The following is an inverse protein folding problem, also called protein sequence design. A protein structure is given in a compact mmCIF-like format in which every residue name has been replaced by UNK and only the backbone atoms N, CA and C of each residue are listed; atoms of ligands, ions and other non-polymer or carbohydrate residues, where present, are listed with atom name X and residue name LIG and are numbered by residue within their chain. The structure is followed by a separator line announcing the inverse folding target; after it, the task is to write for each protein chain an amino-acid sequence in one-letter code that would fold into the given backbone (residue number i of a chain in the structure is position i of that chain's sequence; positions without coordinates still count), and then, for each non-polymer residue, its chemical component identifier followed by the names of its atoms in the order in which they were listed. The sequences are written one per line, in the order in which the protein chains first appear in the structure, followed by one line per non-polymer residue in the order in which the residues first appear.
data_IF_832617315456
#
_entry.id   IF_832617315456
#
_cell.length_a   1.000
_cell.length_b   1.000
_cell.length_c   1.000
_cell.angle_alpha   90.00
_cell.angle_beta   90.00
_cell.angle_gamma   90.00
#
_symmetry.space_group_name_H-M   'P 1'
#
loop_
_entity.id
_entity.type
_entity.pdbx_description
1 polymer ?
#
# COMPACT_ATOMS: atom_id res chain seq x y z
N UNK A 1 -15.37 46.76 33.75
CA UNK A 1 -14.59 45.04 33.66
C UNK A 1 -13.73 44.71 34.16
N UNK A 2 -13.77 44.16 35.00
CA UNK A 2 -12.45 43.44 36.34
C UNK A 2 -11.56 42.74 35.41
N UNK A 3 -10.16 43.48 35.26
CA UNK A 3 -9.21 42.70 35.09
C UNK A 3 -9.10 41.46 35.19
N UNK A 4 -9.53 40.86 36.05
CA UNK A 4 -9.79 39.43 36.27
C UNK A 4 -10.71 38.54 35.51
N UNK A 5 -11.44 39.48 34.79
CA UNK A 5 -12.24 38.80 34.28
C UNK A 5 -11.58 38.51 32.81
N UNK A 6 -11.26 39.15 31.98
CA UNK A 6 -10.33 39.26 31.04
C UNK A 6 -9.63 38.47 30.93
N UNK A 7 -9.01 38.35 32.06
CA UNK A 7 -7.54 37.31 32.57
C UNK A 7 -8.35 35.76 32.08
N UNK A 8 -9.19 35.49 32.93
CA UNK A 8 -10.28 34.00 32.41
C UNK A 8 -10.36 34.17 31.54
N UNK A 9 -11.31 35.09 30.62
CA UNK A 9 -11.80 34.43 29.41
C UNK A 9 -10.56 34.59 28.09
N UNK A 10 -9.22 35.01 28.30
CA UNK A 10 -8.60 35.05 27.86
C UNK A 10 -7.49 33.34 27.79
N UNK A 11 -7.77 32.77 29.39
CA UNK A 11 -7.30 31.63 29.66
C UNK A 11 -8.32 30.26 29.17
N UNK A 12 -9.51 30.80 29.02
CA UNK A 12 -10.34 29.86 28.56
C UNK A 12 -10.59 29.65 27.28
N UNK A 13 -10.01 30.80 26.47
CA UNK A 13 -10.09 31.20 24.50
C UNK A 13 -8.63 30.34 24.82
N UNK A 14 -7.63 29.90 25.36
CA UNK A 14 -5.94 29.78 25.10
C UNK A 14 -6.40 28.04 24.93
N UNK A 15 -7.17 27.61 26.13
CA UNK A 15 -7.39 26.07 26.56
C UNK A 15 -8.41 25.91 25.77
N UNK A 16 -9.67 26.21 24.94
CA UNK A 16 -9.85 26.07 23.76
C UNK A 16 -8.83 25.23 22.57
N UNK A 17 -8.21 26.01 22.14
CA UNK A 17 -7.35 26.27 21.00
C UNK A 17 -6.48 25.07 20.68
N UNK A 18 -6.32 24.75 22.35
CA UNK A 18 -5.69 23.51 22.47
C UNK A 18 -6.02 21.71 22.26
N UNK A 19 -7.37 22.10 22.30
CA UNK A 19 -8.37 20.64 22.20
C UNK A 19 -8.01 20.06 20.70
N UNK A 20 -8.25 20.99 19.66
CA UNK A 20 -8.23 20.88 18.30
C UNK A 20 -6.88 19.52 18.28
N UNK A 21 -6.77 18.41 18.22
CA UNK A 21 -5.72 17.05 18.11
C UNK A 21 -6.71 17.29 16.48
N UNK A 22 -5.39 17.75 15.90
CA UNK A 22 -5.27 17.43 14.18
C UNK A 22 -5.01 15.90 14.39
N UNK A 23 -5.74 15.16 13.69
CA UNK A 23 -5.51 13.73 14.02
C UNK A 23 -4.90 13.57 12.46
N UNK A 24 -3.37 12.93 12.59
CA UNK A 24 -2.91 12.97 11.53
C UNK A 24 -3.46 11.79 10.81
N UNK A 25 -4.05 11.74 9.74
CA UNK A 25 -4.64 10.70 8.89
C UNK A 25 -3.66 10.63 7.55
N UNK A 26 -3.41 9.20 7.92
CA UNK A 26 -1.82 9.09 6.44
C UNK A 26 -2.73 8.50 5.47
N UNK A 27 -3.72 8.06 5.29
CA UNK A 27 -4.35 7.52 4.28
C UNK A 27 -5.66 8.28 3.69
N UNK A 28 -5.90 8.52 2.21
CA UNK A 28 -7.01 8.60 1.40
C UNK A 28 -7.75 7.53 1.13
N UNK A 29 -8.16 6.99 1.32
CA UNK A 29 -8.66 5.83 1.38
C UNK A 29 -9.76 5.43 0.24
N UNK A 30 -10.24 5.15 -0.56
CA UNK A 30 -11.39 4.98 -1.65
C UNK A 30 -11.36 3.45 -1.48
N UNK A 31 -12.98 3.14 -1.37
CA UNK A 31 -13.35 1.85 -0.77
C UNK A 31 -14.71 1.52 -1.97
N UNK A 32 -14.67 0.39 -2.24
CA UNK A 32 -15.75 0.40 -3.21
C UNK A 32 -16.03 -1.01 -3.12
N UNK A 33 -17.28 -1.76 -2.72
CA UNK A 33 -17.88 -3.00 -2.58
C UNK A 33 -18.96 -3.10 -3.66
N UNK A 34 -18.33 -3.99 -5.23
CA UNK A 34 -19.00 -4.90 -5.58
C UNK A 34 -19.46 -5.87 -5.49
N UNK A 35 -21.10 -5.80 -5.35
CA UNK A 35 -21.48 -7.17 -4.82
C UNK A 35 -22.76 -7.25 -6.10
N UNK A 36 -22.27 -7.42 -7.38
CA UNK A 36 -22.94 -7.59 -8.45
C UNK A 36 -23.19 -8.74 -8.94
N UNK A 37 -22.87 -9.88 -8.14
CA UNK A 37 -22.38 -11.29 -8.27
C UNK A 37 -23.88 -11.70 -7.25
N UNK A 38 -23.92 -11.09 -6.27
CA UNK A 38 -25.27 -11.30 -5.35
C UNK A 38 -26.33 -11.01 -5.47
N UNK A 39 -27.32 -11.96 -5.23
CA UNK A 39 -28.69 -12.13 -5.55
C UNK A 39 -29.58 -11.60 -4.06
N UNK A 40 -30.80 -11.47 -4.22
CA UNK A 40 -31.96 -11.69 -2.87
C UNK A 40 -31.49 -11.23 -1.75
N UNK A 41 -30.53 -10.56 -1.65
CA UNK A 41 -29.81 -9.67 -0.47
C UNK A 41 -29.81 -7.91 -0.68
N UNK A 42 -30.51 -6.96 0.75
CA UNK A 42 -30.69 -6.18 0.52
C UNK A 42 -29.37 -5.21 0.12
N UNK A 43 -29.00 -4.42 -0.87
CA UNK A 43 -28.29 -3.82 -1.01
C UNK A 43 -27.40 -2.79 -0.35
N UNK A 44 -28.35 -2.00 0.73
CA UNK A 44 -28.13 -1.66 1.81
C UNK A 44 -26.95 -1.81 2.94
N UNK A 45 -26.64 -3.19 3.20
CA UNK A 45 -25.59 -4.10 3.51
C UNK A 45 -24.09 -3.46 2.88
N UNK A 46 -24.01 -3.84 2.02
CA UNK A 46 -22.75 -3.58 1.18
C UNK A 46 -22.66 -1.78 1.23
N UNK A 47 -23.72 -0.90 1.12
CA UNK A 47 -23.48 0.27 1.24
C UNK A 47 -23.04 0.93 2.80
N UNK A 48 -23.80 -0.01 3.68
CA UNK A 48 -22.97 0.60 5.15
C UNK A 48 -21.75 -0.24 5.30
N UNK A 49 -21.69 -1.48 4.60
CA UNK A 49 -20.58 -2.18 5.05
C UNK A 49 -19.11 -0.81 4.26
N UNK A 50 -19.05 -0.32 3.00
CA UNK A 50 -17.97 0.56 1.95
C UNK A 50 -18.18 1.90 2.80
N UNK A 51 -19.19 1.95 3.60
CA UNK A 51 -19.19 3.33 4.47
C UNK A 51 -18.48 3.76 5.61
N UNK A 52 -18.53 2.46 6.64
CA UNK A 52 -17.76 1.54 7.72
C UNK A 52 -16.39 1.71 7.26
N UNK A 53 -16.23 1.11 6.33
CA UNK A 53 -14.74 0.70 5.66
C UNK A 53 -13.78 1.94 5.39
N UNK A 54 -14.86 2.58 4.72
CA UNK A 54 -14.30 4.14 4.20
C UNK A 54 -13.63 5.19 5.61
N UNK A 55 -14.64 5.10 6.88
CA UNK A 55 -14.61 5.58 7.86
C UNK A 55 -13.42 5.23 8.53
N UNK A 56 -13.52 4.10 8.73
CA UNK A 56 -12.64 3.33 9.45
C UNK A 56 -11.07 3.30 9.26
N UNK A 57 -10.83 3.37 8.10
CA UNK A 57 -9.42 3.69 7.23
C UNK A 57 -8.97 5.17 7.56
N UNK A 58 -9.81 6.08 7.18
CA UNK A 58 -9.83 7.32 7.16
C UNK A 58 -10.05 8.19 8.28
N UNK A 59 -10.26 7.73 9.08
CA UNK A 59 -10.72 8.45 10.48
C UNK A 59 -9.83 8.14 11.14
N UNK A 60 -8.62 6.76 11.14
CA UNK A 60 -7.87 6.32 12.22
C UNK A 60 -6.35 7.21 11.83
N UNK A 61 -5.66 7.21 12.93
CA UNK A 61 -4.50 7.54 13.01
C UNK A 61 -3.26 6.27 12.81
N UNK A 62 -2.52 5.75 12.36
CA UNK A 62 -2.34 4.43 12.03
C UNK A 62 -0.13 4.52 12.24
N UNK A 63 0.04 5.77 12.19
CA UNK A 63 1.27 6.13 12.95
C UNK A 63 1.78 6.98 14.17
N UNK A 64 2.63 6.55 13.94
CA UNK A 64 3.22 8.60 14.96
C UNK A 64 3.55 9.66 13.76
N UNK A 65 3.52 9.44 12.55
CA UNK A 65 3.92 10.47 11.82
C UNK A 65 3.13 11.47 11.25
N UNK A 66 2.50 12.77 11.29
CA UNK A 66 2.13 13.62 11.00
C UNK A 66 2.07 13.92 9.42
N UNK A 67 0.79 13.58 8.55
CA UNK A 67 0.53 13.79 7.13
C UNK A 67 -0.21 15.11 6.91
N UNK A 68 0.83 15.78 6.05
CA UNK A 68 -0.44 17.13 5.67
C UNK A 68 -1.97 16.33 5.19
N UNK A 69 -2.81 17.39 4.65
CA UNK A 69 -3.90 16.93 3.83
C UNK A 69 -3.56 16.46 2.31
N UNK A 70 -2.87 17.44 1.40
CA UNK A 70 -1.94 16.89 0.25
C UNK A 70 -0.86 15.99 0.52
N UNK A 71 -0.42 15.42 1.26
CA UNK A 71 0.30 14.23 1.78
C UNK A 71 -0.22 13.15 2.07
N UNK A 72 -1.27 13.13 2.18
CA UNK A 72 -1.72 11.80 2.57
C UNK A 72 -1.94 10.72 1.46
N UNK A 73 -2.12 9.54 1.48
CA UNK A 73 -1.13 8.38 0.50
C UNK A 73 -2.75 8.44 -0.20
N UNK A 74 -2.97 8.30 -1.30
CA UNK A 74 -4.21 7.92 -2.04
C UNK A 74 -4.27 6.45 -2.11
N UNK A 75 -5.16 6.07 -1.64
CA UNK A 75 -5.06 4.43 -2.41
C UNK A 75 -6.69 3.89 -2.30
N UNK A 76 -6.84 2.68 -2.96
CA UNK A 76 -8.41 2.31 -3.24
C UNK A 76 -8.42 0.89 -3.16
N UNK A 77 -9.22 0.30 -2.74
CA UNK A 77 -9.85 -1.29 -2.13
C UNK A 77 -10.57 -1.16 -3.05
N UNK A 78 -10.72 -1.91 -3.98
CA UNK A 78 -11.94 -2.92 -4.62
C UNK A 78 -12.29 -4.12 -4.08
N UNK A 79 -13.38 -4.11 -3.32
CA UNK A 79 -13.78 -5.83 -2.91
C UNK A 79 -14.40 -6.24 -3.44
N UNK A 80 -14.52 -7.87 -3.92
CA UNK A 80 -15.38 -8.17 -4.91
C UNK A 80 -16.44 -9.26 -4.01
N UNK A 81 -17.01 -8.86 -3.94
CA UNK A 81 -18.32 -9.80 -2.96
C UNK A 81 -18.80 -11.28 -4.33
N UNK A 82 -17.89 -12.31 -3.97
CA UNK A 82 -18.52 -13.42 -4.52
C UNK A 82 -19.49 -14.62 -4.06
N UNK A 83 -19.52 -14.51 -3.22
CA UNK A 83 -20.78 -15.06 -1.92
C UNK A 83 -21.07 -13.92 -0.71
N UNK A 84 -22.13 -14.32 -0.26
CA UNK A 84 -22.38 -13.80 0.91
C UNK A 84 -23.61 -14.75 1.67
N UNK A 85 -23.51 -15.10 3.04
CA UNK A 85 -24.09 -16.03 3.61
C UNK A 85 -25.01 -14.82 4.48
N UNK A 86 -26.26 -14.50 4.84
CA UNK A 86 -27.00 -13.76 5.28
C UNK A 86 -27.58 -14.71 6.77
N UNK A 87 -27.52 -15.71 6.71
CA UNK A 87 -27.41 -16.23 8.02
C UNK A 87 -26.33 -16.20 9.19
N UNK A 88 -25.36 -15.97 9.00
CA UNK A 88 -23.90 -15.81 9.56
C UNK A 88 -22.96 -14.91 9.38
N UNK A 89 -23.68 -14.07 8.14
CA UNK A 89 -23.40 -12.21 7.99
C UNK A 89 -21.37 -12.71 7.34
N UNK A 90 -21.54 -13.63 6.68
CA UNK A 90 -20.01 -14.31 6.23
C UNK A 90 -19.86 -13.97 4.73
N UNK A 91 -19.06 -12.92 4.42
CA UNK A 91 -18.36 -11.81 2.99
C UNK A 91 -17.24 -13.37 2.76
N UNK A 92 -17.56 -13.72 1.31
CA UNK A 92 -16.59 -14.40 0.60
C UNK A 92 -16.03 -13.64 -0.14
N UNK A 93 -14.75 -13.06 -0.56
CA UNK A 93 -14.33 -11.87 -1.62
C UNK A 93 -13.30 -12.21 -1.70
N UNK A 94 -12.83 -10.88 -3.17
CA UNK A 94 -11.21 -10.84 -3.34
C UNK A 94 -10.80 -9.30 -3.19
N UNK A 95 -10.40 -8.91 -3.09
CA UNK A 95 -10.20 -7.52 -2.82
C UNK A 95 -8.92 -6.96 -4.36
N UNK A 96 -8.89 -6.24 -4.64
CA UNK A 96 -7.62 -5.31 -5.15
C UNK A 96 -7.10 -4.45 -4.71
N UNK A 97 -5.81 -4.25 -4.29
CA UNK A 97 -5.59 -2.94 -3.18
C UNK A 97 -4.61 -2.01 -4.13
N UNK A 98 -4.54 -1.29 -4.59
CA UNK A 98 -3.80 -0.18 -5.06
C UNK A 98 -3.79 0.97 -3.99
N UNK A 99 -2.29 1.47 -4.31
CA UNK A 99 -1.83 2.69 -3.55
C UNK A 99 -1.10 3.39 -4.29
N UNK A 100 -0.50 4.57 -4.54
CA UNK A 100 -0.07 5.78 -5.53
C UNK A 100 0.45 7.11 -4.98
N UNK A 101 1.34 6.95 -5.36
CA UNK A 101 2.40 8.67 -4.84
C UNK A 101 2.67 9.65 -5.63
N UNK A 102 2.26 11.15 -5.67
CA UNK A 102 2.42 11.80 -6.33
C UNK A 102 4.39 11.98 -7.17
N UNK A 103 4.36 12.38 -8.13
CA UNK A 103 6.08 12.43 -8.32
C UNK A 103 6.41 13.83 -8.56
N UNK A 104 7.30 14.40 -7.48
CA UNK A 104 7.55 15.79 -7.38
C UNK A 104 7.83 16.56 -8.99
N UNK A 105 7.05 17.50 -8.84
CA UNK A 105 7.31 18.65 -9.48
C UNK A 105 6.46 18.20 -11.36
N UNK A 106 5.73 17.47 -10.95
CA UNK A 106 4.72 16.78 -12.04
C UNK A 106 3.36 17.02 -11.57
N UNK A 107 2.28 16.64 -12.46
CA UNK A 107 1.02 15.96 -12.77
C UNK A 107 0.87 14.61 -12.44
N UNK A 108 1.95 14.04 -12.76
CA UNK A 108 1.77 12.35 -12.65
C UNK A 108 2.22 11.48 -11.42
N UNK A 109 1.23 10.99 -11.37
CA UNK A 109 1.17 9.71 -10.04
C UNK A 109 1.62 8.29 -9.90
N UNK A 110 2.63 8.03 -9.63
CA UNK A 110 3.04 6.51 -9.93
C UNK A 110 2.26 5.67 -8.94
N UNK A 111 2.31 4.13 -9.34
CA UNK A 111 1.54 3.04 -9.04
C UNK A 111 2.81 2.70 -7.81
N UNK A 112 2.59 2.60 -5.94
CA UNK A 112 3.80 2.21 -5.19
C UNK A 112 3.29 0.89 -4.88
N UNK A 113 1.83 0.42 -4.91
CA UNK A 113 1.42 -1.04 -4.52
C UNK A 113 0.02 -1.43 -5.57
N UNK A 114 0.19 -2.59 -6.08
CA UNK A 114 -0.89 -2.76 -6.64
C UNK A 114 -1.16 -4.56 -6.60
N UNK A 115 -1.59 -5.11 -5.68
CA UNK A 115 -2.03 -6.27 -5.66
C UNK A 115 -3.40 -6.77 -5.82
N UNK A 116 -3.23 -8.81 -5.78
CA UNK A 116 -4.77 -8.83 -5.69
C UNK A 116 -4.71 -10.05 -4.21
N UNK A 117 -5.92 -9.91 -3.44
CA UNK A 117 -5.74 -10.42 -2.17
C UNK A 117 -7.11 -11.59 -2.46
N UNK A 118 -6.74 -12.95 -2.68
CA UNK A 118 -8.17 -13.89 -2.91
C UNK A 118 -8.67 -14.65 -1.55
N UNK A 119 -7.76 -14.26 -0.56
CA UNK A 119 -8.03 -14.29 0.88
C UNK A 119 -9.32 -13.45 2.05
N UNK A 120 -9.72 -12.67 1.33
CA UNK A 120 -10.29 -11.01 1.27
C UNK A 120 -11.78 -11.93 1.89
N UNK A 121 -11.72 -12.89 3.27
CA UNK A 121 -12.97 -12.88 3.93
C UNK A 121 -13.49 -12.91 5.27
N UNK A 122 -14.24 -12.44 5.44
CA UNK A 122 -14.76 -11.93 7.01
C UNK A 122 -16.01 -12.00 7.15
N UNK A 123 -16.54 -11.60 8.47
CA UNK A 123 -18.02 -11.52 8.69
C UNK A 123 -17.93 -10.67 9.35
N UNK A 124 -19.39 -9.52 8.87
CA UNK A 124 -19.64 -8.52 9.09
C UNK A 124 -21.14 -8.22 9.13
N UNK A 125 -21.90 -7.72 10.37
CA UNK A 125 -23.51 -7.52 10.60
C UNK A 125 -23.54 -5.72 10.39
N UNK A 126 -24.93 -5.71 9.79
CA UNK A 126 -24.95 -3.69 9.38
C UNK A 126 -25.32 -3.61 10.91
N UNK A 127 -24.67 -2.07 10.51
CA UNK A 127 -24.00 -1.20 11.85
C UNK A 127 -23.25 -1.67 12.51
N UNK A 128 -22.30 -2.98 12.56
CA UNK A 128 -21.28 -3.20 13.07
C UNK A 128 -20.01 -1.96 13.62
N UNK A 129 -20.14 -1.49 14.83
CA UNK A 129 -19.19 -0.99 14.85
C UNK A 129 -17.40 -1.80 14.93
N UNK A 130 -16.73 -1.24 14.05
CA UNK A 130 -15.65 -1.76 13.83
C UNK A 130 -14.20 -1.04 15.06
N UNK A 131 -14.10 -1.85 15.68
CA UNK A 131 -12.60 -1.38 16.79
C UNK A 131 -11.57 -2.47 16.48
N UNK A 132 -10.11 -1.98 16.58
CA UNK A 132 -9.23 -2.50 16.38
C UNK A 132 -8.20 -1.63 17.67
N UNK A 133 -7.69 -3.47 17.79
CA UNK A 133 -6.61 -3.49 19.07
C UNK A 133 -5.25 -4.05 18.46
N UNK A 134 -4.24 -3.79 18.28
CA UNK A 134 -2.72 -4.05 17.62
C UNK A 134 -2.29 -5.26 18.39
N UNK A 135 -2.72 -5.06 19.32
CA UNK A 135 -2.40 -6.10 20.96
C UNK A 135 -2.85 -7.21 20.71
N UNK A 136 -4.46 -7.43 20.26
CA UNK A 136 -5.29 -8.23 20.77
C UNK A 136 -6.23 -8.23 19.58
N UNK A 137 -6.00 -8.36 18.95
CA UNK A 137 -6.34 -8.69 17.04
C UNK A 137 -7.87 -9.94 17.36
N UNK A 138 -8.64 -9.46 17.17
CA UNK A 138 -10.33 -10.24 17.70
C UNK A 138 -11.14 -10.54 16.38
N UNK A 139 -10.74 -9.34 15.21
CA UNK A 139 -11.44 -9.24 14.41
C UNK A 139 -11.21 -9.26 12.74
N UNK A 140 -11.58 -10.56 12.49
CA UNK A 140 -10.95 -10.46 10.75
C UNK A 140 -10.90 -9.13 9.82
N UNK A 141 -12.39 -8.73 9.98
CA UNK A 141 -12.16 -7.32 9.05
C UNK A 141 -11.22 -6.57 9.19
N UNK A 142 -11.05 -6.11 10.73
CA UNK A 142 -10.63 -4.96 11.12
C UNK A 142 -8.84 -5.40 10.83
N UNK A 143 -8.21 -6.57 10.88
CA UNK A 143 -7.16 -7.18 10.69
C UNK A 143 -6.57 -7.00 9.31
N UNK A 144 -7.84 -6.83 8.04
CA UNK A 144 -7.30 -7.17 7.12
C UNK A 144 -7.18 -5.45 6.52
N UNK A 145 -8.10 -5.02 7.62
CA UNK A 145 -7.99 -3.37 6.69
C UNK A 145 -6.78 -2.62 7.57
N UNK A 146 -6.20 -2.95 9.05
CA UNK A 146 -5.55 -2.53 9.50
C UNK A 146 -3.51 -2.72 8.86
N UNK A 147 -4.02 -4.60 8.33
CA UNK A 147 -2.76 -4.61 7.25
C UNK A 147 -2.28 -4.40 6.30
N UNK A 148 -2.94 -3.84 5.75
CA UNK A 148 -2.91 -2.66 4.15
C UNK A 148 -2.77 -1.36 4.54
N UNK A 149 -3.33 -1.34 5.77
CA UNK A 149 -3.10 0.32 5.86
C UNK A 149 -1.33 0.19 6.35
N UNK A 150 -1.04 -0.50 7.25
CA UNK A 150 0.65 -0.81 7.79
C UNK A 150 1.51 -0.85 6.72
N UNK A 151 1.21 -2.00 5.24
CA UNK A 151 1.99 -2.13 4.10
C UNK A 151 1.67 -0.98 3.50
N UNK A 152 0.74 0.00 3.24
CA UNK A 152 0.68 0.93 2.42
C UNK A 152 1.59 2.08 2.74
N UNK A 153 1.29 2.39 3.90
CA UNK A 153 2.09 3.45 5.20
C UNK A 153 3.80 3.04 4.61
N UNK A 154 4.10 1.79 5.21
CA UNK A 154 5.52 1.20 4.95
C UNK A 154 6.08 1.49 3.89
N UNK A 155 5.81 1.02 3.28
CA UNK A 155 6.01 1.39 1.49
C UNK A 155 6.01 2.49 0.88
N UNK A 156 5.33 3.39 1.37
CA UNK A 156 5.34 4.83 1.08
C UNK A 156 6.33 5.21 1.88
N UNK A 157 7.12 5.20 2.67
CA UNK A 157 7.54 5.77 4.11
C UNK A 157 9.16 5.44 3.18
N UNK A 158 9.44 3.72 3.13
CA UNK A 158 10.29 3.26 1.82
C UNK A 158 10.72 4.13 0.61
N UNK A 159 9.47 4.99 0.25
CA UNK A 159 9.59 5.11 -1.12
C UNK A 159 10.62 7.12 -0.73
N UNK A 160 10.28 7.40 0.42
CA UNK A 160 10.82 8.76 0.48
C UNK A 160 12.21 8.85 1.60
N UNK A 161 12.67 8.30 2.43
CA UNK A 161 13.63 7.09 2.68
C UNK A 161 14.33 5.95 2.44
N UNK A 162 15.41 5.60 2.73
CA UNK A 162 16.14 4.12 2.67
C UNK A 162 15.73 3.25 4.05
N UNK A 163 15.01 2.11 3.67
CA UNK A 163 14.52 2.11 4.82
C UNK A 163 13.46 2.86 5.89
N UNK A 164 13.14 3.52 5.62
CA UNK A 164 12.33 4.53 6.40
C UNK A 164 10.59 4.00 6.74
N UNK A 165 9.94 2.73 6.14
CA UNK A 165 8.58 2.26 6.19
C UNK A 165 9.35 1.09 7.83
N UNK A 166 10.43 0.88 8.15
CA UNK A 166 10.87 -0.53 9.10
C UNK A 166 10.03 -0.48 10.27
N UNK A 167 9.58 0.81 11.02
CA UNK A 167 8.94 0.30 12.40
C UNK A 167 7.22 0.23 12.05
N UNK A 168 6.85 0.72 10.54
CA UNK A 168 5.51 0.66 10.46
C UNK A 168 5.16 -1.21 9.53
N UNK A 169 6.30 -1.36 8.79
CA UNK A 169 6.42 -3.07 8.15
C UNK A 169 6.30 -3.83 9.36
N UNK A 170 7.57 -3.74 10.04
CA UNK A 170 7.48 -4.77 11.81
C UNK A 170 5.85 -4.31 12.36
N UNK A 171 5.42 -3.60 12.50
CA UNK A 171 3.88 -3.94 12.94
C UNK A 171 3.34 -4.35 12.10
N UNK A 172 3.30 -4.37 10.70
CA UNK A 172 2.58 -4.83 9.83
C UNK A 172 2.69 -6.74 10.26
N UNK A 173 3.90 -6.86 10.09
CA UNK A 173 4.34 -8.47 10.72
C UNK A 173 3.48 -8.67 12.08
N UNK A 174 3.85 -7.90 13.31
CA UNK A 174 3.21 -8.10 14.28
C UNK A 174 1.56 -8.15 14.14
N UNK A 175 1.09 -7.63 13.31
CA UNK A 175 -0.15 -7.74 13.09
C UNK A 175 -0.64 -9.16 12.39
N UNK A 176 0.23 -9.58 11.76
CA UNK A 176 0.01 -10.81 10.56
C UNK A 176 0.29 -12.08 11.94
N UNK A 177 1.58 -11.81 12.81
CA UNK A 177 1.20 -12.65 13.48
C UNK A 177 0.16 -13.06 14.70
N UNK A 178 -0.51 -11.98 15.44
CA UNK A 178 -1.45 -11.99 16.06
C UNK A 178 -2.56 -12.46 15.34
N UNK A 179 -2.61 -12.54 13.93
CA UNK A 179 -3.91 -12.72 13.31
C UNK A 179 -4.01 -13.95 12.76
N UNK A 180 -3.15 -14.92 13.16
CA UNK A 180 -2.83 -16.55 12.63
C UNK A 180 -4.17 -17.35 13.68
N UNK A 181 -4.70 -16.52 14.76
CA UNK A 181 -5.34 -17.19 15.41
C UNK A 181 -6.94 -17.34 15.03
N UNK A 182 -7.21 -16.39 14.23
CA UNK A 182 -8.36 -16.00 13.36
C UNK A 182 -9.31 -16.88 12.68
N UNK A 183 -8.17 -17.55 12.06
CA UNK A 183 -8.59 -19.25 11.60
C UNK A 183 -8.97 -18.96 10.16
N UNK A 184 -8.47 -18.12 9.85
CA UNK A 184 -8.95 -17.26 8.35
C UNK A 184 -7.70 -17.21 7.45
N UNK A 185 -7.41 -17.68 6.53
CA UNK A 185 -6.37 -18.05 4.97
C UNK A 185 -5.52 -16.70 4.93
N UNK A 186 -4.49 -16.72 4.38
CA UNK A 186 -3.76 -16.15 4.18
C UNK A 186 -2.78 -15.33 5.39
N UNK A 187 -3.00 -15.66 6.83
CA UNK A 187 -2.07 -15.39 8.23
C UNK A 187 -1.01 -16.22 7.92
N UNK A 188 -0.43 -17.31 7.37
CA UNK A 188 0.14 -18.45 8.14
C UNK A 188 1.03 -18.52 6.66
N UNK A 189 2.07 -18.92 7.29
CA UNK A 189 3.66 -18.97 6.19
C UNK A 189 3.25 -20.01 5.08
N UNK A 190 2.46 -21.16 5.19
CA UNK A 190 2.74 -22.32 4.90
C UNK A 190 1.42 -22.60 3.93
N UNK A 191 0.48 -21.84 4.09
CA UNK A 191 -1.03 -21.66 3.40
C UNK A 191 -0.76 -21.77 1.80
N UNK A 192 -0.05 -20.42 1.43
CA UNK A 192 -0.15 -20.02 0.18
C UNK A 192 1.08 -19.05 0.24
N UNK A 193 2.30 -19.29 -1.41
CA UNK A 193 3.31 -18.33 -1.32
C UNK A 193 3.10 -16.97 -1.84
N UNK A 194 2.06 -16.96 -2.32
CA UNK A 194 1.47 -15.37 -2.67
C UNK A 194 0.18 -14.30 -1.33
N UNK A 195 0.46 -15.34 0.09
CA UNK A 195 -0.43 -14.44 0.91
C UNK A 195 0.01 -13.25 1.65
N UNK A 196 -0.51 -12.98 2.55
CA UNK A 196 -0.26 -11.50 3.28
C UNK A 196 0.97 -11.84 4.09
N UNK A 197 1.00 -13.30 4.77
CA UNK A 197 2.02 -13.54 5.50
C UNK A 197 3.71 -13.49 4.67
N UNK A 198 3.58 -14.36 3.35
CA UNK A 198 4.52 -14.45 2.43
C UNK A 198 5.39 -12.69 2.31
N UNK A 199 4.35 -11.97 2.01
CA UNK A 199 4.25 -10.77 1.39
C UNK A 199 5.27 -9.69 2.57
N UNK A 200 4.70 -9.89 3.51
CA UNK A 200 5.15 -9.08 4.62
C UNK A 200 6.68 -9.74 4.99
N UNK A 201 6.66 -10.48 5.14
CA UNK A 201 7.76 -11.58 5.80
C UNK A 201 8.97 -11.37 4.48
N UNK A 202 8.86 -11.13 3.38
CA UNK A 202 9.57 -10.84 2.64
C UNK A 202 10.05 -9.54 2.23
N UNK A 203 9.29 -8.49 2.65
CA UNK A 203 9.38 -7.15 3.25
C UNK A 203 10.65 -6.82 3.80
N UNK A 204 10.65 -7.61 5.00
CA UNK A 204 11.32 -7.72 6.17
C UNK A 204 12.41 -8.93 6.00
N UNK A 205 12.79 -9.71 5.44
CA UNK A 205 13.82 -10.17 5.07
C UNK A 205 15.25 -9.61 4.60
N UNK A 206 16.06 -10.20 5.59
CA UNK A 206 17.09 -9.62 5.16
C UNK A 206 17.58 -9.42 3.91
N UNK A 207 17.64 -10.44 3.15
CA UNK A 207 17.56 -10.89 1.56
C UNK A 207 17.07 -9.72 0.43
N UNK A 208 16.51 -9.33 0.76
CA UNK A 208 15.04 -8.04 0.29
C UNK A 208 15.49 -7.06 0.77
N UNK A 209 16.55 -6.48 1.18
CA UNK A 209 16.73 -5.04 1.45
C UNK A 209 17.08 -4.25 0.37
N UNK A 210 17.88 -5.15 -0.80
CA UNK A 210 17.42 -4.30 -1.95
C UNK A 210 16.56 -3.80 -2.42
N UNK A 211 15.49 -4.79 -2.19
CA UNK A 211 13.98 -4.68 -3.15
C UNK A 211 13.35 -3.41 -1.71
N UNK A 212 13.93 -3.15 -0.75
CA UNK A 212 13.62 -1.73 -0.10
C UNK A 212 14.21 -0.47 -0.31
N UNK A 213 15.42 -0.60 -0.56
CA UNK A 213 16.15 0.24 -1.32
C UNK A 213 15.90 0.81 -2.97
N UNK A 214 15.41 -0.54 -3.51
CA UNK A 214 14.65 -0.01 -4.60
C UNK A 214 13.55 0.78 -4.56
N UNK A 215 12.58 0.78 -3.33
CA UNK A 215 11.86 1.83 -3.33
C UNK A 215 12.34 3.11 -3.46
N UNK A 216 13.35 3.55 -2.53
CA UNK A 216 13.49 4.52 -2.74
C UNK A 216 13.94 4.91 -3.81
N UNK A 217 15.81 4.40 -4.71
CA UNK A 217 15.92 4.73 -5.27
C UNK A 217 15.41 5.62 -6.43
N UNK A 218 14.39 4.59 -6.96
CA UNK A 218 13.49 4.15 -8.24
C UNK A 218 12.60 5.75 -8.03
N UNK A 219 12.17 5.88 -6.90
CA UNK A 219 10.99 6.62 -6.47
C UNK A 219 11.77 8.32 -6.69
N UNK A 220 12.73 8.13 -5.89
CA UNK A 220 13.00 9.90 -5.13
C UNK A 220 14.37 10.27 -5.77
N UNK A 221 15.15 9.16 -5.97
CA UNK A 221 16.31 9.54 -7.18
C UNK A 221 16.13 9.28 -8.40
N UNK A 222 15.13 8.83 -8.79
CA UNK A 222 15.11 8.44 -10.11
C UNK A 222 13.31 9.26 -10.88
N UNK A 223 12.30 8.98 -10.37
CA UNK A 223 10.65 9.24 -10.71
C UNK A 223 11.15 11.00 -10.39
N UNK A 224 11.22 11.36 -9.19
CA UNK A 224 11.25 12.72 -8.98
C UNK A 224 12.25 13.54 -9.50
N UNK A 225 13.35 13.03 -9.97
CA UNK A 225 14.16 13.58 -10.52
C UNK A 225 14.10 13.85 -12.33
N UNK A 226 13.19 13.24 -12.80
CA UNK A 226 12.84 13.36 -14.14
C UNK A 226 12.16 14.98 -14.78
N UNK A 227 11.76 15.35 -13.96
CA UNK A 227 11.12 16.53 -14.00
C UNK A 227 12.20 17.54 -14.04
N UNK A 228 13.33 17.49 -13.44
CA UNK A 228 14.31 18.40 -13.10
C UNK A 228 15.20 18.05 -14.72
N UNK A 229 16.07 16.71 -14.73
CA UNK A 229 16.49 16.50 -15.78
C UNK A 229 16.54 14.73 -15.66
N UNK A 230 15.53 14.72 -16.92
CA UNK A 230 14.63 13.33 -17.65
C UNK A 230 16.14 12.88 -18.08
N UNK A 231 16.99 12.93 -18.34
CA UNK A 231 18.18 11.68 -18.60
C UNK A 231 19.01 11.12 -17.36
N UNK A 232 19.81 12.16 -16.23
CA UNK A 232 19.78 11.80 -14.69
C UNK A 232 18.54 10.92 -14.27
N UNK A 233 17.62 11.37 -14.32
CA UNK A 233 16.44 10.46 -13.72
C UNK A 233 16.52 8.92 -13.89
N UNK A 234 15.81 9.17 -15.28
CA UNK A 234 16.12 7.88 -16.50
C UNK A 234 17.60 6.82 -15.96
N UNK A 235 18.52 7.45 -15.93
CA UNK A 235 19.73 6.73 -15.42
C UNK A 235 19.63 6.11 -13.98
N UNK A 236 19.31 7.15 -12.78
CA UNK A 236 19.10 6.44 -11.94
C UNK A 236 18.38 5.39 -11.65
N UNK A 237 17.42 5.48 -12.73
CA UNK A 237 16.12 4.39 -12.37
C UNK A 237 16.87 3.09 -12.85
N UNK A 238 17.54 3.47 -14.03
CA UNK A 238 18.70 1.99 -14.78
C UNK A 238 19.34 1.50 -13.61
N UNK A 239 20.03 2.45 -12.54
CA UNK A 239 21.04 1.82 -11.91
C UNK A 239 19.83 1.25 -10.65
N UNK A 240 19.08 1.84 -10.98
CA UNK A 240 18.48 0.84 -9.14
C UNK A 240 17.70 -0.33 -9.91
N UNK A 241 17.71 -0.44 -10.94
CA UNK A 241 16.58 -1.80 -11.46
C UNK A 241 18.57 -2.61 -11.56
N UNK A 242 19.53 -2.23 -11.90
CA UNK A 242 20.64 -3.03 -12.22
C UNK A 242 21.14 -3.39 -10.62
N UNK A 243 21.15 -2.78 -9.75
CA UNK A 243 21.65 -2.96 -8.49
C UNK A 243 20.66 -3.24 -7.33
N UNK A 244 19.58 -3.03 -7.73
CA UNK A 244 18.34 -3.19 -6.17
C UNK A 244 17.34 -4.56 -6.78
N UNK A 245 16.75 -4.07 -8.14
CA UNK A 245 15.53 -5.10 -8.30
C UNK A 245 16.06 -6.47 -8.64
N UNK A 246 17.72 -6.45 -9.66
CA UNK A 246 18.15 -7.47 -9.63
C UNK A 246 18.59 -8.02 -8.84
N UNK A 247 19.80 -7.65 -8.12
CA UNK A 247 20.18 -8.45 -6.95
C UNK A 247 18.77 -8.54 -5.86
N UNK A 248 17.79 -7.83 -5.83
CA UNK A 248 16.80 -8.95 -4.82
C UNK A 248 15.90 -9.95 -5.28
N UNK A 249 16.18 -10.35 -6.48
CA UNK A 249 15.66 -11.18 -6.97
C UNK A 249 16.53 -12.19 -6.86
N UNK A 250 18.00 -12.02 -7.52
CA UNK A 250 19.32 -12.86 -7.06
C UNK A 250 19.02 -13.81 -6.16
N UNK A 251 19.14 -12.49 -4.77
CA UNK A 251 19.48 -13.62 -3.77
C UNK A 251 17.91 -14.20 -2.88
N UNK A 252 16.56 -14.10 -3.21
CA UNK A 252 15.68 -14.20 -3.14
C UNK A 252 14.88 -14.28 -4.37
N UNK A 253 15.32 -15.43 -4.98
CA UNK A 253 14.40 -15.86 -6.31
C UNK A 253 13.02 -16.51 -5.80
N UNK A 254 12.37 -17.24 -5.28
CA UNK A 254 11.23 -17.60 -4.84
C UNK A 254 10.19 -16.35 -4.08
N UNK A 255 11.00 -15.28 -4.30
CA UNK A 255 9.95 -13.76 -3.81
C UNK A 255 9.04 -13.29 -4.70
N UNK A 256 7.88 -13.08 -4.34
CA UNK A 256 7.30 -12.47 -5.42
C UNK A 256 6.95 -10.71 -5.79
N UNK A 257 7.55 -10.37 -4.44
CA UNK A 257 8.05 -8.77 -4.46
C UNK A 257 8.41 -8.25 -5.91
N UNK A 258 9.20 -9.03 -6.64
CA UNK A 258 10.06 -8.07 -7.67
C UNK A 258 8.98 -8.71 -9.11
N UNK A 259 8.40 -9.56 -8.95
CA UNK A 259 7.30 -9.86 -9.58
C UNK A 259 6.07 -8.77 -9.67
N UNK A 260 5.25 -9.18 -8.27
CA UNK A 260 4.66 -7.80 -8.32
C UNK A 260 4.65 -6.99 -8.85
N UNK A 261 6.04 -6.30 -7.93
CA UNK A 261 6.30 -5.02 -8.85
C UNK A 261 7.01 -4.57 -10.10
N UNK A 262 6.98 -5.49 -10.93
CA UNK A 262 7.62 -5.23 -12.47
C UNK A 262 6.30 -5.35 -13.05
N UNK A 263 5.16 -6.18 -12.58
CA UNK A 263 4.03 -6.03 -13.44
C UNK A 263 2.98 -4.62 -13.22
N UNK A 264 2.99 -4.19 -11.94
CA UNK A 264 1.89 -2.39 -11.89
C UNK A 264 3.44 -1.30 -12.71
N UNK A 265 4.87 -1.66 -12.55
CA UNK A 265 5.60 -0.88 -12.83
C UNK A 265 5.37 -1.10 -14.38
N UNK A 266 5.33 -2.35 -15.68
CA UNK A 266 5.27 -2.28 -16.88
C UNK A 266 4.82 -1.38 -17.64
N UNK A 267 4.49 -0.39 -17.62
CA UNK A 267 3.82 0.48 -18.80
C UNK A 267 4.40 1.73 -18.25
N UNK A 268 5.07 1.86 -17.09
CA UNK A 268 5.59 3.00 -16.42
C UNK A 268 6.93 3.00 -17.44
N UNK A 269 7.55 1.71 -16.88
CA UNK A 269 8.83 1.42 -17.37
C UNK A 269 9.16 1.66 -18.91
N UNK A 270 8.16 0.76 -19.38
CA UNK A 270 8.40 1.01 -21.09
C UNK A 270 8.19 2.18 -21.65
N UNK A 271 7.25 3.53 -20.60
CA UNK A 271 7.50 4.89 -21.37
C UNK A 271 8.32 5.61 -20.76
N UNK A 272 9.60 5.47 -19.86
CA UNK A 272 10.14 5.68 -19.51
C UNK A 272 11.51 5.49 -20.23
N UNK A 273 11.59 4.53 -20.90
CA UNK A 273 12.85 3.97 -21.94
C UNK A 273 12.19 3.67 -23.56
N UNK A 274 11.13 3.94 -23.95
CA UNK A 274 10.75 4.42 -25.14
C UNK A 274 11.10 5.32 -26.16
N UNK A 275 11.73 5.21 -27.30
CA UNK A 275 12.55 6.26 -27.76
C UNK A 275 13.68 7.05 -26.93
N UNK A 276 14.09 6.43 -25.78
CA UNK A 276 14.71 7.52 -24.72
C UNK A 276 15.84 6.52 -24.56
N UNK A 277 16.82 7.01 -24.11
CA UNK A 277 18.26 6.41 -23.21
C UNK A 277 18.87 5.84 -24.31
N UNK A 278 20.37 4.82 -23.60
CA UNK A 278 21.18 4.46 -24.48
C UNK A 278 20.81 3.01 -24.52
N UNK A 279 21.43 2.17 -25.76
CA UNK A 279 20.85 0.87 -26.52
C UNK A 279 21.26 0.31 -25.30
N UNK A 280 22.58 0.61 -24.46
CA UNK A 280 23.29 -0.51 -23.55
C UNK A 280 22.25 0.15 -22.11
N UNK A 281 21.54 0.84 -21.94
CA UNK A 281 20.81 0.93 -20.84
C UNK A 281 19.22 0.04 -20.82
N UNK A 282 18.78 -0.07 -22.50
CA UNK A 282 17.30 0.03 -22.74
C UNK A 282 17.92 -1.78 -22.81
N UNK A 283 18.65 -2.36 -23.67
CA UNK A 283 18.96 -4.16 -23.70
C UNK A 283 19.53 -4.38 -22.10
N UNK A 284 20.11 -3.75 -21.18
CA UNK A 284 20.39 -4.51 -19.70
C UNK A 284 18.68 -4.44 -18.88
N UNK A 285 18.34 -3.01 -18.80
CA UNK A 285 16.87 -3.07 -18.26
C UNK A 285 15.78 -4.29 -19.09
N UNK A 286 15.83 -4.47 -19.81
CA UNK A 286 15.50 -5.09 -20.50
C UNK A 286 15.44 -6.69 -20.25
N UNK A 287 16.62 -7.12 -20.56
CA UNK A 287 17.41 -8.27 -19.86
C UNK A 287 17.13 -8.80 -18.82
N UNK A 288 17.14 -7.69 -17.39
CA UNK A 288 16.98 -8.14 -15.93
C UNK A 288 15.13 -8.01 -15.99
N UNK A 289 14.20 -7.09 -16.58
CA UNK A 289 13.03 -7.70 -16.44
C UNK A 289 12.48 -8.85 -17.15
N UNK A 290 13.12 -9.08 -18.36
CA UNK A 290 12.45 -10.56 -18.93
C UNK A 290 12.78 -11.52 -17.82
N UNK A 291 14.25 -11.18 -17.37
CA UNK A 291 14.37 -12.41 -16.14
C UNK A 291 13.34 -12.36 -15.23
N UNK A 292 12.64 -11.39 -14.31
CA UNK A 292 12.19 -11.44 -13.43
C UNK A 292 10.58 -11.95 -13.84
N UNK A 293 10.54 -11.38 -14.86
CA UNK A 293 8.58 -11.13 -15.26
C UNK A 293 8.41 -11.48 -16.91
N UNK A 294 9.04 -12.64 -17.24
CA UNK A 294 8.59 -12.66 -18.85
C UNK A 294 7.45 -13.32 -19.75
N UNK A 295 6.28 -12.95 -18.73
CA UNK A 295 5.14 -12.99 -18.82
C UNK A 295 4.60 -12.00 -19.08
N UNK A 296 5.36 -10.76 -18.95
CA UNK A 296 5.27 -8.89 -19.73
C UNK A 296 5.89 -8.74 -21.27
N UNK A 297 6.56 -9.70 -21.58
CA UNK A 297 7.45 -9.76 -22.75
C UNK A 297 7.23 -8.54 -23.72
N UNK A 298 5.71 -8.70 -23.89
CA UNK A 298 5.38 -7.38 -24.86
C UNK A 298 5.34 -6.02 -24.55
N UNK A 299 5.53 -5.84 -23.04
CA UNK A 299 5.64 -4.61 -22.21
C UNK A 299 7.56 -4.12 -23.02
N UNK A 300 8.29 -5.13 -22.48
CA UNK A 300 9.63 -5.19 -22.12
C UNK A 300 10.21 -4.86 -23.55
N UNK A 301 9.72 -5.15 -24.62
CA UNK A 301 10.18 -5.34 -26.03
C UNK A 301 9.77 -3.41 -26.56
N UNK A 302 9.07 -3.10 -26.14
CA UNK A 302 8.66 -1.94 -25.76
C UNK A 302 9.90 -0.68 -25.37
N UNK A 303 10.71 -1.16 -24.49
CA UNK A 303 12.06 -0.51 -23.80
C UNK A 303 12.94 -0.87 -24.81
N UNK A 304 13.15 -1.26 -25.85
CA UNK A 304 13.84 -1.55 -27.10
C UNK A 304 13.70 -0.85 -27.92
N UNK A 305 13.03 -0.41 -28.34
CA UNK A 305 11.98 0.86 -29.67
C UNK A 305 12.55 1.90 -28.56
#
# INVERSE_FOLDING_TARGET
MSRTLITRTLLMLSLCVSLCKVTAQELNARITINHSQIQGTDASVFEDLEQTLTQFVNDRQWTQYQFQKNERIACNFNITVTKYDNSTNTFTCKAIIQATRPVYNSSYTSTIYNNTDNDFNFEYAQFDQLQFNEENVDNQLTALMAYYAYLIIGINLDSFSPMGGEDTLQRCMNLTNNSQNLNYPGWKAFDNSRNRFAIINDYLDGAMKPFRQLQYDYYRTGLDELANNAERGRTNITTAIENDLKKSHEDRPMSLLPQIWTDYKRDELSNIYKGKGTQKEKESVYEILFSINASQNTAWEKIKE
#
